data_IF_665128223277
#
_entry.id   IF_665128223277
#
_cell.length_a   1.000
_cell.length_b   1.000
_cell.length_c   1.000
_cell.angle_alpha   90.00
_cell.angle_beta   90.00
_cell.angle_gamma   90.00
#
_symmetry.space_group_name_H-M   'P 1'
#
loop_
_entity.id
_entity.type
_entity.pdbx_description
1 polymer ?
#
# COMPACT_ATOMS: atom_id res chain seq x y z
N UNK A 1 7.16 40.63 -1.16
CA UNK A 1 7.34 39.04 -1.85
C UNK A 1 8.85 38.95 -1.49
N UNK A 2 9.17 38.08 -0.80
CA UNK A 2 10.53 37.28 -0.25
C UNK A 2 11.43 36.05 -1.10
N UNK A 3 11.89 36.35 -1.66
CA UNK A 3 12.91 34.96 -2.64
C UNK A 3 12.91 34.05 -1.33
N UNK A 4 12.64 33.03 -1.43
CA UNK A 4 12.69 32.07 -0.13
C UNK A 4 12.83 30.20 -1.14
N UNK A 5 13.48 29.69 -0.70
CA UNK A 5 13.35 27.98 -0.85
C UNK A 5 13.02 27.21 -0.36
N UNK A 6 12.43 26.03 -1.14
CA UNK A 6 11.44 24.91 -0.18
C UNK A 6 12.29 23.87 -0.64
N UNK A 7 12.12 22.32 -0.67
CA UNK A 7 13.05 21.47 -0.43
C UNK A 7 11.82 20.34 -1.05
N UNK A 8 11.98 20.32 -2.04
CA UNK A 8 10.92 19.28 -3.33
C UNK A 8 11.53 18.20 -2.87
N UNK A 9 10.96 17.48 -2.18
CA UNK A 9 11.43 15.68 -1.98
C UNK A 9 11.37 14.83 -3.55
N UNK A 10 10.47 14.79 -4.34
CA UNK A 10 9.72 14.00 -5.39
C UNK A 10 11.34 14.44 -6.01
N UNK A 11 11.29 15.91 -6.61
CA UNK A 11 12.74 16.08 -7.12
C UNK A 11 14.07 16.27 -6.67
N UNK A 12 14.03 15.57 -5.39
CA UNK A 12 15.48 15.88 -4.29
C UNK A 12 15.81 17.19 -4.40
N UNK A 13 15.39 18.04 -4.63
CA UNK A 13 15.93 19.91 -4.90
C UNK A 13 15.53 20.54 -3.95
N UNK A 14 16.67 21.50 -3.76
CA UNK A 14 15.60 23.02 -3.24
C UNK A 14 15.26 23.76 -4.14
N UNK A 15 13.97 24.41 -4.49
CA UNK A 15 13.62 25.07 -5.13
C UNK A 15 13.12 25.91 -4.71
N UNK A 16 12.99 27.50 -5.60
CA UNK A 16 13.23 28.23 -5.38
C UNK A 16 11.38 28.90 -4.86
N UNK A 17 10.87 29.88 -4.38
CA UNK A 17 9.33 30.57 -4.59
C UNK A 17 9.35 31.64 -4.21
N UNK A 18 8.09 32.49 -4.08
CA UNK A 18 7.91 33.72 -3.64
C UNK A 18 7.06 33.35 -2.58
N UNK A 19 7.69 34.28 -1.12
CA UNK A 19 6.80 33.92 -0.01
C UNK A 19 6.43 35.26 0.19
N UNK A 20 4.98 35.23 1.05
CA UNK A 20 3.83 36.31 0.59
C UNK A 20 4.74 37.62 2.16
N UNK A 21 5.29 36.92 3.16
CA UNK A 21 6.08 37.63 4.38
C UNK A 21 5.76 37.17 5.63
N UNK A 22 4.44 36.24 5.81
CA UNK A 22 4.29 35.75 7.32
C UNK A 22 3.41 34.64 6.83
N UNK A 23 3.64 33.47 8.28
CA UNK A 23 2.91 32.31 8.29
C UNK A 23 4.52 31.21 7.47
N UNK A 24 3.82 30.33 6.61
CA UNK A 24 4.60 29.39 6.55
C UNK A 24 4.87 27.81 7.22
N UNK A 25 5.42 26.96 6.75
CA UNK A 25 6.15 25.69 7.38
C UNK A 25 7.66 26.01 7.78
N UNK A 26 8.23 24.53 8.35
CA UNK A 26 9.49 24.21 8.47
C UNK A 26 10.22 24.32 7.08
N UNK A 27 9.66 23.78 6.00
CA UNK A 27 9.80 23.47 4.91
C UNK A 27 10.49 25.51 3.75
N UNK A 28 11.11 26.02 4.86
CA UNK A 28 11.16 27.54 4.26
C UNK A 28 12.46 27.67 4.33
N UNK A 29 13.85 27.72 3.34
CA UNK A 29 14.85 28.65 3.73
C UNK A 29 15.19 29.95 3.35
N UNK A 30 16.13 30.62 3.73
CA UNK A 30 16.18 31.89 2.86
C UNK A 30 17.65 32.26 1.90
N UNK A 31 18.11 30.91 1.85
CA UNK A 31 19.16 30.63 0.97
C UNK A 31 19.15 28.91 0.46
N UNK A 32 19.72 28.63 -1.04
CA UNK A 32 19.45 27.12 -1.49
C UNK A 32 20.37 26.72 -0.61
N UNK A 33 21.41 26.99 -0.39
CA UNK A 33 22.28 26.54 0.80
C UNK A 33 21.91 25.66 1.83
N UNK A 34 21.05 26.68 2.82
CA UNK A 34 20.78 26.18 3.55
C UNK A 34 19.63 25.11 3.65
N UNK A 35 19.12 24.79 2.83
CA UNK A 35 17.80 24.09 2.68
C UNK A 35 18.57 22.90 1.86
N UNK A 36 19.53 23.39 0.77
CA UNK A 36 20.72 21.67 0.67
C UNK A 36 21.38 21.02 1.92
N UNK A 37 21.60 22.04 2.76
CA UNK A 37 22.66 20.82 3.94
C UNK A 37 21.52 20.64 4.71
N UNK A 38 20.06 21.21 5.04
CA UNK A 38 19.45 20.86 6.00
C UNK A 38 18.40 19.38 5.43
N UNK A 39 17.92 19.54 4.17
CA UNK A 39 17.17 18.43 3.53
C UNK A 39 17.62 17.37 2.64
N UNK A 40 18.55 17.85 1.89
CA UNK A 40 19.42 16.65 0.97
C UNK A 40 20.00 15.36 1.39
N UNK A 41 19.52 14.90 1.06
CA UNK A 41 20.03 13.19 1.59
C UNK A 41 21.68 13.20 1.33
N UNK A 42 22.15 13.87 2.43
CA UNK A 42 24.07 13.60 2.77
C UNK A 42 23.92 11.59 2.42
N UNK A 43 24.62 11.68 1.51
CA UNK A 43 25.05 10.20 0.80
C UNK A 43 25.98 9.57 1.97
N UNK A 44 26.00 9.98 3.15
CA UNK A 44 27.29 9.18 3.90
C UNK A 44 26.26 9.13 5.28
N UNK A 45 25.65 8.15 5.10
CA UNK A 45 26.01 6.79 6.21
C UNK A 45 26.54 5.76 5.28
N UNK A 46 27.29 5.85 4.48
CA UNK A 46 28.54 4.31 4.43
C UNK A 46 29.70 5.20 4.90
N UNK A 47 30.01 4.48 6.07
CA UNK A 47 31.89 4.18 6.35
C UNK A 47 31.86 3.33 4.24
N UNK A 48 33.26 3.60 3.76
CA UNK A 48 34.10 3.10 3.36
C UNK A 48 34.05 3.54 1.63
N UNK A 49 35.16 3.88 1.45
CA UNK A 49 35.58 3.95 -0.07
C UNK A 49 35.36 3.35 -1.06
N UNK A 50 34.46 4.01 -2.31
CA UNK A 50 35.04 3.45 -3.49
C UNK A 50 35.25 4.18 -4.60
N UNK A 51 35.74 4.56 -5.96
CA UNK A 51 36.28 5.45 -6.86
C UNK A 51 34.98 5.53 -7.95
N UNK A 52 34.79 6.90 -8.38
CA UNK A 52 34.13 6.92 -8.83
C UNK A 52 33.91 6.38 -10.04
N UNK A 53 32.33 6.41 -10.60
CA UNK A 53 32.07 5.54 -12.07
C UNK A 53 31.14 6.58 -12.61
N UNK A 54 31.62 6.66 -14.02
CA UNK A 54 31.32 7.87 -14.97
C UNK A 54 30.41 7.08 -15.63
N UNK A 55 29.26 8.66 -15.85
CA UNK A 55 27.92 8.31 -16.76
C UNK A 55 28.36 7.41 -17.91
N UNK A 56 27.54 6.00 -18.00
CA UNK A 56 27.75 5.05 -18.72
C UNK A 56 25.74 5.15 -19.58
N UNK A 57 25.84 4.83 -20.90
CA UNK A 57 24.04 4.64 -21.22
C UNK A 57 23.87 3.54 -20.75
N UNK A 58 22.80 3.83 -19.49
CA UNK A 58 21.65 2.84 -19.13
C UNK A 58 21.32 1.88 -20.17
N UNK A 59 21.46 0.42 -20.20
CA UNK A 59 20.29 -0.10 -19.58
C UNK A 59 20.78 -1.27 -18.83
N UNK A 60 20.65 -0.88 -17.20
CA UNK A 60 20.67 -2.35 -16.71
C UNK A 60 18.97 -2.46 -15.41
N UNK A 61 18.47 -3.10 -15.93
CA UNK A 61 17.44 -3.47 -15.00
C UNK A 61 18.01 -4.67 -14.55
N UNK A 62 18.58 -4.20 -13.17
CA UNK A 62 19.41 -5.01 -11.79
C UNK A 62 17.92 -5.83 -11.62
N UNK A 63 17.95 -6.90 -11.46
CA UNK A 63 16.70 -7.98 -11.36
C UNK A 63 16.16 -7.38 -9.78
N UNK A 64 14.47 -6.53 -10.05
CA UNK A 64 13.91 -6.75 -9.07
C UNK A 64 13.81 -7.78 -8.03
N UNK A 65 14.01 -8.02 -6.74
CA UNK A 65 13.22 -8.75 -5.88
C UNK A 65 12.28 -7.74 -5.58
N UNK A 66 11.32 -8.35 -6.01
CA UNK A 66 9.96 -7.69 -6.42
C UNK A 66 9.31 -7.40 -4.69
N UNK A 67 9.69 -6.21 -4.17
CA UNK A 67 9.21 -5.93 -3.26
C UNK A 67 7.86 -5.43 -3.42
N UNK A 68 6.74 -6.56 -3.26
CA UNK A 68 4.95 -6.80 -3.47
C UNK A 68 5.09 -5.80 -2.72
N UNK A 69 4.08 -5.29 -2.52
CA UNK A 69 3.43 -4.21 -1.86
C UNK A 69 2.35 -5.16 -0.93
N UNK A 70 2.70 -5.38 0.63
CA UNK A 70 2.16 -5.76 1.31
C UNK A 70 0.65 -5.53 1.63
N UNK A 71 -0.12 -4.56 1.77
CA UNK A 71 -1.47 -3.82 1.29
C UNK A 71 -1.96 -4.54 0.40
N UNK A 72 -1.62 -5.04 -0.48
CA UNK A 72 -2.55 -5.73 -1.79
C UNK A 72 -2.77 -6.88 -1.20
N UNK A 73 -2.71 -7.53 0.33
CA UNK A 73 -3.07 -8.73 -0.20
C UNK A 73 -4.50 -8.64 1.32
N UNK A 74 -4.22 -7.02 1.79
CA UNK A 74 -5.41 -6.78 2.48
C UNK A 74 -6.50 -6.85 2.04
N UNK A 75 -7.53 -7.14 2.98
CA UNK A 75 -9.45 -7.26 2.04
C UNK A 75 -9.89 -5.41 1.58
N UNK A 76 -10.59 -5.34 0.84
CA UNK A 76 -10.92 -4.26 0.39
C UNK A 76 -11.74 -3.88 1.22
N UNK A 77 -11.73 -2.53 2.20
CA UNK A 77 -12.35 -1.74 3.09
C UNK A 77 -13.22 -0.85 2.64
N UNK A 78 -14.03 -0.62 2.56
CA UNK A 78 -15.29 1.02 2.42
C UNK A 78 -15.40 1.79 3.83
N UNK A 79 -14.96 1.50 4.71
CA UNK A 79 -14.40 2.28 5.82
C UNK A 79 -16.01 2.78 5.87
N UNK A 80 -16.18 3.47 7.41
CA UNK A 80 -17.64 3.27 8.16
C UNK A 80 -18.22 4.85 7.51
N UNK A 81 -17.93 5.65 7.09
CA UNK A 81 -18.02 6.73 5.77
C UNK A 81 -19.83 6.13 4.84
N UNK A 82 -20.24 7.34 4.71
CA UNK A 82 -21.12 6.98 3.64
C UNK A 82 -20.94 7.80 2.38
N UNK A 83 -19.86 8.01 2.10
CA UNK A 83 -19.34 8.71 0.97
C UNK A 83 -19.94 7.51 -0.07
N UNK A 84 -19.47 7.62 -1.55
CA UNK A 84 -19.93 7.08 -2.66
C UNK A 84 -18.41 6.83 -4.11
N UNK A 85 -17.43 6.71 -3.29
CA UNK A 85 -16.10 6.88 -3.99
C UNK A 85 -15.61 5.96 -4.52
N UNK A 86 -15.81 5.95 -6.37
CA UNK A 86 -14.96 4.25 -6.72
C UNK A 86 -13.72 4.15 -7.03
N UNK A 87 -13.02 3.10 -6.72
CA UNK A 87 -11.78 3.30 -6.34
C UNK A 87 -11.43 1.80 -6.61
N UNK A 88 -9.89 1.35 -6.96
CA UNK A 88 -9.26 -0.32 -7.64
C UNK A 88 -9.27 -0.54 -5.94
N UNK A 89 -9.47 -1.47 -5.82
CA UNK A 89 -8.36 -2.61 -4.94
C UNK A 89 -8.16 -4.32 -5.60
N UNK A 90 -6.88 -4.22 -5.20
CA UNK A 90 -6.54 -6.02 -5.65
C UNK A 90 -7.29 -6.90 -5.00
N UNK A 91 -7.43 -7.78 -5.64
CA UNK A 91 -8.33 -9.27 -5.58
C UNK A 91 -7.40 -9.97 -5.83
N UNK A 92 -7.10 -11.19 -4.89
CA UNK A 92 -5.61 -11.76 -4.53
C UNK A 92 -6.58 -13.23 -5.43
N UNK A 93 -7.78 -13.40 -5.07
CA UNK A 93 -8.23 -14.61 -5.37
C UNK A 93 -8.37 -14.68 -6.80
N UNK A 94 -9.04 -13.10 -7.49
CA UNK A 94 -8.85 -13.17 -9.18
C UNK A 94 -7.93 -12.65 -9.46
N UNK A 95 -6.87 -12.12 -8.97
CA UNK A 95 -5.27 -11.73 -9.34
C UNK A 95 -5.71 -10.46 -10.27
N UNK A 96 -6.57 -9.87 -10.28
CA UNK A 96 -6.68 -8.51 -10.98
C UNK A 96 -7.21 -7.34 -10.09
N UNK A 97 -7.25 -6.32 -10.54
CA UNK A 97 -7.35 -5.11 -9.59
C UNK A 97 -9.00 -4.36 -10.13
N UNK A 98 -9.81 -4.76 -9.17
CA UNK A 98 -11.00 -4.79 -9.41
C UNK A 98 -11.86 -2.95 -8.30
N UNK A 99 -12.87 -2.92 -9.16
CA UNK A 99 -13.19 -1.50 -8.33
C UNK A 99 -14.56 -1.99 -7.37
N UNK A 100 -14.39 -0.73 -5.73
CA UNK A 100 -15.14 -1.14 -5.08
C UNK A 100 -15.52 0.67 -4.46
N UNK A 101 -16.90 0.48 -3.72
CA UNK A 101 -16.89 1.82 -3.18
C UNK A 101 -16.25 2.02 -2.29
N UNK A 102 -15.70 3.17 -1.86
CA UNK A 102 -15.14 3.88 -0.43
C UNK A 102 -16.09 4.87 -0.09
N UNK A 103 -16.01 4.66 1.51
CA UNK A 103 -17.05 5.62 2.15
C UNK A 103 -16.30 6.85 2.70
N UNK A 104 -14.87 7.41 2.09
CA UNK A 104 -14.50 8.25 2.44
C UNK A 104 -13.64 8.92 3.41
N UNK A 105 -13.89 7.89 4.22
CA UNK A 105 -12.98 7.59 5.58
C UNK A 105 -12.22 6.13 5.75
N UNK A 106 -11.68 6.36 6.93
CA UNK A 106 -10.67 5.03 7.12
C UNK A 106 -10.41 4.33 6.30
N UNK A 107 -10.73 2.77 6.99
CA UNK A 107 -10.24 1.42 5.88
C UNK A 107 -8.72 1.34 5.67
N UNK A 108 -8.05 0.81 4.70
CA UNK A 108 -6.85 0.14 4.36
C UNK A 108 -6.36 0.80 3.27
N UNK A 109 -5.25 0.38 2.79
CA UNK A 109 -4.08 0.55 1.83
C UNK A 109 -4.81 -0.14 0.56
N UNK A 110 -5.11 -1.21 0.78
CA UNK A 110 -5.46 -2.08 -0.49
C UNK A 110 -6.71 -0.76 -1.17
N UNK A 111 -6.08 0.56 -1.62
CA UNK A 111 -7.35 1.34 -2.62
C UNK A 111 -6.29 2.00 -3.04
N UNK A 112 -6.64 2.19 -4.05
CA UNK A 112 -5.83 3.11 -5.54
C UNK A 112 -6.65 3.30 -6.44
N UNK A 113 -6.40 4.86 -7.06
CA UNK A 113 -7.37 5.42 -7.72
C UNK A 113 -7.48 5.52 -9.25
N UNK A 114 -6.72 4.09 -9.53
CA UNK A 114 -6.58 3.50 -11.25
C UNK A 114 -6.46 2.17 -10.80
N UNK A 115 -6.92 1.41 -11.56
CA UNK A 115 -7.19 0.37 -12.43
C UNK A 115 -5.19 -0.49 -12.79
N UNK A 116 -4.59 0.76 -13.20
CA UNK A 116 -2.97 0.81 -13.72
C UNK A 116 -1.80 0.96 -12.77
N UNK A 117 -2.41 1.93 -11.72
CA UNK A 117 -1.50 2.10 -10.36
C UNK A 117 -1.97 0.76 -9.74
N UNK A 118 -2.98 0.19 -9.62
CA UNK A 118 -3.05 -1.11 -8.57
C UNK A 118 -2.38 -1.99 -9.05
N UNK A 119 -2.24 -2.86 -10.61
CA UNK A 119 -1.75 -3.65 -10.99
C UNK A 119 0.03 -3.36 -11.00
N UNK A 120 0.34 -1.90 -11.55
CA UNK A 120 1.66 -1.78 -11.38
C UNK A 120 2.27 -2.04 -9.99
N UNK A 121 1.58 -2.31 -8.64
CA UNK A 121 1.84 -2.33 -7.30
C UNK A 121 1.67 -3.79 -6.95
N UNK A 122 0.52 -4.40 -7.34
CA UNK A 122 -0.08 -5.75 -6.94
C UNK A 122 0.24 -6.91 -8.05
N UNK A 123 0.67 -6.60 -9.22
CA UNK A 123 0.54 -7.73 -10.27
C UNK A 123 1.67 -8.21 -10.04
N UNK A 124 1.58 -9.93 -10.45
CA UNK A 124 2.80 -10.93 -9.36
C UNK A 124 2.83 -11.28 -8.43
N UNK A 125 1.56 -10.61 -7.57
CA UNK A 125 1.38 -11.22 -6.07
C UNK A 125 0.62 -12.51 -6.51
N UNK A 126 1.15 -13.74 -6.33
CA UNK A 126 0.24 -15.28 -6.18
C UNK A 126 -0.06 -14.94 -4.89
N UNK A 127 -1.58 -15.77 -4.69
CA UNK A 127 -1.97 -15.82 -3.43
C UNK A 127 -1.37 -17.16 -2.54
N UNK A 128 -0.01 -17.57 -3.02
CA UNK A 128 0.11 -18.89 -2.82
C UNK A 128 2.10 -19.07 -2.67
N UNK A 129 2.42 -18.02 -2.27
CA UNK A 129 3.81 -17.94 -1.89
C UNK A 129 3.87 -18.80 -0.79
N UNK A 130 4.25 -20.16 -0.46
CA UNK A 130 3.81 -20.91 0.66
C UNK A 130 5.11 -20.72 1.73
N UNK A 131 5.10 -19.28 2.23
CA UNK A 131 5.86 -18.71 3.05
C UNK A 131 5.01 -18.47 4.54
N UNK A 132 4.18 -19.10 4.44
CA UNK A 132 3.52 -19.35 6.12
C UNK A 132 2.61 -18.00 6.94
N UNK A 133 1.90 -18.25 6.39
CA UNK A 133 0.01 -17.65 7.33
C UNK A 133 -1.42 -18.25 6.64
N UNK A 134 -1.26 -19.97 7.50
CA UNK A 134 -2.61 -20.29 7.61
C UNK A 134 -3.67 -19.47 8.43
N UNK A 135 -5.07 -18.82 8.34
CA UNK A 135 -6.30 -19.42 9.49
C UNK A 135 -6.71 -17.75 9.71
N UNK A 136 -7.79 -17.32 8.79
CA UNK A 136 -9.11 -17.29 9.29
C UNK A 136 -10.05 -17.28 8.22
N UNK A 137 -10.53 -18.60 7.67
CA UNK A 137 -12.15 -18.88 7.41
C UNK A 137 -12.28 -20.59 7.44
N UNK A 138 -11.65 -21.53 8.09
CA UNK A 138 -12.37 -22.58 7.75
C UNK A 138 -13.49 -23.18 9.17
N UNK A 139 -14.51 -22.74 9.13
CA UNK A 139 -15.41 -22.56 10.05
C UNK A 139 -17.17 -23.08 9.20
N UNK A 140 -17.27 -23.00 8.77
CA UNK A 140 -18.95 -23.65 8.35
C UNK A 140 -19.32 -24.46 7.69
N UNK A 141 -18.75 -25.85 7.48
CA UNK A 141 -18.61 -26.94 6.43
C UNK A 141 -19.31 -28.35 6.73
N UNK A 142 -19.46 -28.10 8.01
CA UNK A 142 -19.83 -29.39 8.82
C UNK A 142 -22.07 -29.37 9.50
N UNK A 143 -22.45 -29.82 9.03
CA UNK A 143 -23.81 -30.12 9.32
C UNK A 143 -23.77 -31.75 10.13
N UNK A 144 -23.44 -31.92 11.33
CA UNK A 144 -24.23 -33.07 11.57
C UNK A 144 -25.99 -33.50 11.65
N UNK A 145 -26.42 -34.56 10.63
CA UNK A 145 -27.31 -34.98 11.15
C UNK A 145 -27.83 -35.71 12.51
N UNK A 146 -27.76 -34.82 12.99
CA UNK A 146 -28.11 -34.66 14.49
C UNK A 146 -29.62 -35.66 15.02
N UNK A 147 -29.62 -36.91 14.74
CA UNK A 147 -30.84 -37.65 15.45
C UNK A 147 -31.23 -37.28 16.40
N UNK A 148 -33.20 -36.63 16.74
CA UNK A 148 -33.74 -36.97 17.65
C UNK A 148 -34.37 -38.26 18.23
N UNK A 149 -33.48 -38.72 19.38
CA UNK A 149 -34.50 -39.94 20.04
C UNK A 149 -35.17 -38.89 20.68
N UNK A 150 -36.39 -38.86 21.40
CA UNK A 150 -37.17 -40.01 21.69
C UNK A 150 -38.56 -39.79 22.16
N UNK A 151 -39.85 -39.93 22.33
CA UNK A 151 -40.19 -41.21 23.08
C UNK A 151 -41.77 -41.80 23.10
N UNK A 152 -42.20 -43.36 23.03
CA UNK A 152 -43.54 -44.01 23.25
C UNK A 152 -43.84 -44.07 22.36
N UNK A 153 -44.43 -45.41 22.00
CA UNK A 153 -45.75 -45.72 22.63
C UNK A 153 -46.40 -47.14 21.33
N UNK A 154 -46.24 -48.56 21.98
CA UNK A 154 -47.51 -49.64 21.47
C UNK A 154 -46.88 -49.97 20.28
N UNK A 155 -46.90 -51.11 20.18
CA UNK A 155 -47.33 -52.18 18.83
C UNK A 155 -46.34 -53.81 18.97
N UNK A 156 -46.74 -54.57 20.10
CA UNK A 156 -46.40 -56.23 19.98
C UNK A 156 -47.48 -56.59 18.93
N UNK A 157 -46.63 -57.72 18.67
CA UNK A 157 -47.80 -58.96 17.68
C UNK A 157 -48.70 -58.81 16.94
N UNK A 158 -48.30 -59.54 15.84
CA UNK A 158 -48.65 -61.20 15.35
C UNK A 158 -47.94 -60.98 14.24
#
# INVERSE_FOLDING_TARGET
MIPSYFYDSEMNQCRQFIFGGCGGNANRFGTVEECESKCRPTSQMTRSAGPAMIPSPVPMATASKSRKNPDCLLERETGPCRGSFKVYGFDANQQDCVTFTYGGCNGNANRFPSREECMAQCSGLIANDNTNMMRLQQLTAQAPTLIFQQERGAGRFI
#
